data_IF_266184682418
#
_entry.id   IF_266184682418
#
_cell.length_a   1.000
_cell.length_b   1.000
_cell.length_c   1.000
_cell.angle_alpha   90.00
_cell.angle_beta   90.00
_cell.angle_gamma   90.00
#
_symmetry.space_group_name_H-M   'P 1'
#
loop_
_entity.id
_entity.type
_entity.pdbx_description
1 polymer ?
#
# COMPACT_ATOMS: atom_id res chain seq x y z
N UNK A 1 -20.96 0.92 14.25
CA UNK A 1 -20.00 1.22 15.05
C UNK A 1 -19.19 2.48 14.17
N UNK A 2 -19.51 3.52 14.42
CA UNK A 2 -17.82 4.52 13.97
C UNK A 2 -16.94 4.52 14.42
N UNK A 3 -15.92 2.79 14.29
CA UNK A 3 -14.78 2.71 14.90
C UNK A 3 -13.57 2.70 13.95
N UNK A 4 -12.80 3.89 14.17
CA UNK A 4 -11.47 3.63 13.32
C UNK A 4 -11.23 2.63 13.44
N UNK A 5 -10.81 1.81 12.78
CA UNK A 5 -10.16 0.63 12.71
C UNK A 5 -8.42 0.65 11.99
N UNK A 6 -7.67 -0.33 12.76
CA UNK A 6 -5.90 -0.21 12.48
C UNK A 6 -5.37 0.81 12.44
N UNK A 7 -4.35 0.88 11.82
CA UNK A 7 -3.38 2.20 11.79
C UNK A 7 -2.72 2.83 13.75
N UNK A 8 -2.65 1.44 13.93
CA UNK A 8 -2.36 1.83 15.27
C UNK A 8 -0.59 2.46 15.54
N UNK A 9 0.36 1.47 14.40
CA UNK A 9 1.82 1.84 14.30
C UNK A 9 1.74 3.87 13.76
N UNK A 10 1.25 4.01 12.94
CA UNK A 10 0.99 5.30 12.14
C UNK A 10 0.70 6.46 13.23
N UNK A 11 -0.64 5.84 14.30
CA UNK A 11 -0.98 6.67 14.81
C UNK A 11 -0.17 7.22 16.38
N UNK A 12 0.43 5.49 16.50
CA UNK A 12 2.04 5.80 17.47
C UNK A 12 3.34 6.53 17.25
N UNK A 13 3.51 6.57 15.46
CA UNK A 13 4.27 7.29 15.14
C UNK A 13 3.58 8.60 14.98
N UNK A 14 2.76 9.47 14.89
CA UNK A 14 1.88 10.61 14.76
C UNK A 14 2.22 11.38 16.29
N UNK A 15 1.30 10.29 16.99
CA UNK A 15 1.61 10.76 18.74
C UNK A 15 3.19 10.72 18.92
N UNK A 16 3.93 9.88 18.77
CA UNK A 16 5.59 9.85 18.97
C UNK A 16 6.18 11.31 18.47
N UNK A 17 5.48 11.66 17.28
CA UNK A 17 5.68 12.95 16.66
C UNK A 17 5.79 14.25 17.85
N UNK A 18 3.88 14.63 18.31
CA UNK A 18 3.15 15.41 19.17
C UNK A 18 4.61 15.25 20.58
N UNK A 19 4.86 14.35 20.58
CA UNK A 19 5.76 14.30 22.15
C UNK A 19 6.61 14.95 21.99
N UNK A 20 7.55 15.16 20.82
CA UNK A 20 8.93 15.64 20.57
C UNK A 20 8.86 17.05 20.60
N UNK A 21 7.38 17.84 19.91
CA UNK A 21 7.34 18.83 19.96
C UNK A 21 7.17 19.50 21.43
N UNK A 22 6.20 18.57 22.03
CA UNK A 22 5.97 18.81 23.21
C UNK A 22 7.29 19.37 24.60
N UNK A 23 8.25 18.18 24.10
CA UNK A 23 9.63 18.18 25.23
C UNK A 23 10.18 19.13 24.52
N UNK A 24 10.07 19.87 23.52
CA UNK A 24 10.96 20.88 23.16
C UNK A 24 12.29 19.84 22.18
N UNK A 25 12.93 20.83 21.34
CA UNK A 25 13.60 20.84 20.59
C UNK A 25 14.84 21.06 21.13
N UNK A 26 16.27 20.64 21.07
CA UNK A 26 17.51 21.27 21.37
C UNK A 26 17.48 22.36 20.45
N UNK A 27 17.83 23.04 21.13
CA UNK A 27 18.05 24.90 20.73
C UNK A 27 16.99 25.61 20.16
N UNK A 28 15.93 25.27 20.98
CA UNK A 28 14.77 26.52 21.02
C UNK A 28 13.95 26.31 19.83
N UNK A 29 13.98 25.02 19.53
CA UNK A 29 13.05 24.78 17.96
C UNK A 29 12.41 23.36 17.95
N UNK A 30 10.87 23.59 18.88
CA UNK A 30 10.27 22.76 19.22
C UNK A 30 9.62 22.31 18.19
N UNK A 31 9.47 22.91 16.46
CA UNK A 31 8.77 22.36 15.81
C UNK A 31 9.28 21.26 14.82
N UNK A 32 8.32 20.53 14.48
CA UNK A 32 8.91 19.48 13.47
C UNK A 32 7.46 19.40 12.40
N UNK A 33 8.08 18.96 11.04
CA UNK A 33 7.65 18.97 9.69
C UNK A 33 7.13 17.20 9.29
N UNK A 34 6.53 17.03 9.14
CA UNK A 34 6.25 15.24 8.60
C UNK A 34 5.56 15.35 7.10
N UNK A 35 6.27 14.80 6.25
CA UNK A 35 5.89 14.43 4.83
C UNK A 35 5.34 13.35 4.61
N UNK A 36 3.36 13.34 4.90
CA UNK A 36 2.92 11.76 4.93
C UNK A 36 2.85 11.49 3.30
N UNK A 37 2.77 10.49 2.91
CA UNK A 37 2.44 10.12 1.35
C UNK A 37 2.02 8.67 1.36
N UNK A 38 0.93 8.55 0.46
CA UNK A 38 0.26 7.13 0.24
C UNK A 38 -0.38 6.97 -1.02
N UNK A 39 -1.12 5.88 -1.71
CA UNK A 39 -2.12 6.36 -2.79
C UNK A 39 -2.98 6.74 -2.30
N UNK A 40 -3.92 7.05 -3.81
CA UNK A 40 -5.21 7.70 -3.41
C UNK A 40 -5.64 6.70 -2.91
N UNK A 41 -7.05 7.18 -1.45
CA UNK A 41 -7.97 6.23 -0.69
C UNK A 41 -7.21 5.41 0.02
N UNK A 42 -6.12 5.48 0.32
CA UNK A 42 -5.58 4.75 1.62
C UNK A 42 -5.72 5.02 3.12
N UNK A 43 -6.78 6.46 2.85
CA UNK A 43 -7.44 6.86 4.37
C UNK A 43 -6.34 7.73 4.77
N UNK A 44 -5.24 8.52 4.15
CA UNK A 44 -4.38 9.23 4.53
C UNK A 44 -5.21 10.66 6.03
N UNK A 45 -6.00 11.29 5.02
CA UNK A 45 -6.78 12.29 5.24
C UNK A 45 -7.50 11.93 6.81
N UNK A 46 -8.23 10.99 7.13
CA UNK A 46 -9.23 10.12 7.82
C UNK A 46 -8.08 9.61 9.12
N UNK A 47 -6.87 9.16 8.91
CA UNK A 47 -6.10 9.02 9.74
C UNK A 47 -5.58 10.19 10.43
N UNK A 48 -5.21 11.24 10.08
CA UNK A 48 -5.00 12.86 10.02
C UNK A 48 -5.84 12.88 10.89
N UNK A 49 -7.13 13.00 10.72
CA UNK A 49 -7.99 13.49 11.00
C UNK A 49 -8.42 12.18 12.62
N UNK A 50 -8.39 11.44 12.70
CA UNK A 50 -8.33 10.59 14.00
C UNK A 50 -7.51 11.08 14.96
N UNK A 51 -6.32 11.12 14.05
CA UNK A 51 -5.00 11.63 15.09
C UNK A 51 -5.30 13.22 15.77
N UNK A 52 -6.08 13.73 14.88
CA UNK A 52 -6.02 15.38 15.52
C UNK A 52 -7.50 15.23 16.80
N UNK A 53 -8.23 14.21 16.34
CA UNK A 53 -8.93 14.48 17.29
C UNK A 53 -8.72 13.50 18.57
N UNK A 54 -7.83 13.00 18.55
CA UNK A 54 -7.75 11.96 19.79
C UNK A 54 -6.46 12.65 20.07
N UNK A 55 -5.68 13.54 19.65
CA UNK A 55 -4.67 14.68 20.03
C UNK A 55 -5.23 15.53 21.31
N UNK A 56 -6.72 16.58 20.84
CA UNK A 56 -7.55 17.08 21.70
C UNK A 56 -6.37 18.79 21.69
N UNK A 57 -5.60 18.76 20.64
CA UNK A 57 -4.61 20.25 20.77
C UNK A 57 -5.52 20.90 19.32
N UNK A 58 -4.95 22.16 20.10
CA UNK A 58 -5.14 23.59 18.83
C UNK A 58 -4.44 22.91 17.88
N UNK A 59 -5.78 22.88 16.82
CA UNK A 59 -4.79 22.75 15.17
C UNK A 59 -5.49 23.78 13.87
N UNK A 60 -5.23 23.69 13.33
CA UNK A 60 -5.73 24.13 11.39
C UNK A 60 -5.32 22.63 10.68
N UNK A 61 -6.76 22.27 10.16
CA UNK A 61 -6.31 21.35 8.85
C UNK A 61 -7.34 22.46 7.55
N UNK A 62 -6.30 22.12 6.75
CA UNK A 62 -6.80 22.50 5.45
C UNK A 62 -6.26 21.53 4.07
N UNK A 63 -7.69 21.17 3.84
CA UNK A 63 -7.29 20.24 2.74
C UNK A 63 -7.27 21.30 1.25
N UNK A 64 -6.12 21.06 0.51
CA UNK A 64 -5.67 21.80 -0.82
C UNK A 64 -6.67 21.13 -2.01
N UNK A 65 -7.68 22.19 -3.27
CA UNK A 65 -7.88 21.57 -4.02
C UNK A 65 -7.56 22.36 -5.58
N UNK A 66 -7.73 21.52 -6.51
CA UNK A 66 -7.23 22.09 -8.07
C UNK A 66 -8.11 23.24 -8.09
N UNK A 67 -7.09 24.49 -7.83
CA UNK A 67 -7.95 25.82 -7.82
C UNK A 67 -7.09 26.81 -9.96
N UNK A 68 -7.78 27.26 -10.26
CA UNK A 68 -7.16 28.31 -10.98
C UNK A 68 -5.80 29.35 -11.06
N UNK A 69 -5.73 29.63 -9.18
CA UNK A 69 -5.30 30.95 -9.15
C UNK A 69 -4.61 30.51 -7.52
N UNK A 70 -3.69 31.03 -7.75
CA UNK A 70 -3.08 31.36 -5.86
C UNK A 70 -3.85 32.15 -5.05
N UNK A 71 -4.61 33.13 -5.84
CA UNK A 71 -5.63 34.15 -4.93
C UNK A 71 -6.62 33.11 -4.06
N UNK A 72 -7.17 32.25 -5.29
CA UNK A 72 -8.27 31.13 -4.86
C UNK A 72 -7.69 30.31 -3.61
N UNK A 73 -6.64 29.72 -3.64
CA UNK A 73 -5.90 29.15 -2.99
C UNK A 73 -5.93 29.50 -1.14
N UNK A 74 -5.39 30.98 -1.29
CA UNK A 74 -5.13 32.07 -0.02
C UNK A 74 -6.31 32.35 0.25
N UNK A 75 -7.26 32.41 -0.07
CA UNK A 75 -8.94 32.71 0.02
C UNK A 75 -9.51 31.23 0.74
N UNK A 76 -9.26 30.11 -0.01
CA UNK A 76 -9.65 28.76 1.03
C UNK A 76 -8.90 28.64 1.90
N UNK A 77 -7.90 29.09 2.46
CA UNK A 77 -6.39 28.83 3.49
C UNK A 77 -7.29 29.53 4.76
N UNK A 78 -7.49 31.38 3.90
CA UNK A 78 -7.67 31.93 5.40
C UNK A 78 -9.21 31.19 6.12
N UNK A 79 -9.90 31.33 5.06
CA UNK A 79 -11.71 30.51 5.80
C UNK A 79 -11.00 29.54 6.89
N UNK A 80 -10.25 28.73 6.41
CA UNK A 80 -9.94 27.44 6.89
C UNK A 80 -9.14 27.83 8.40
N UNK A 81 -8.46 28.70 8.31
CA UNK A 81 -7.44 29.04 9.08
C UNK A 81 -8.60 30.00 10.44
N UNK A 82 -9.91 30.69 9.33
CA UNK A 82 -9.88 31.81 10.46
C UNK A 82 -11.36 30.56 11.35
N UNK A 83 -11.50 29.74 10.70
CA UNK A 83 -12.83 28.67 11.51
C UNK A 83 -11.66 27.27 12.51
N UNK A 84 -10.53 27.48 12.18
CA UNK A 84 -9.73 26.47 12.99
C UNK A 84 -9.55 26.77 14.32
N UNK A 85 -9.40 25.58 15.28
CA UNK A 85 -9.46 25.75 17.24
C UNK A 85 -7.65 26.74 17.39
N UNK A 86 -7.05 27.47 16.56
CA UNK A 86 -5.81 27.90 16.88
C UNK A 86 -6.22 29.25 17.75
N UNK A 87 -5.93 29.76 18.96
CA UNK A 87 -5.77 30.55 19.36
C UNK A 87 -5.74 31.77 19.13
N UNK A 88 -5.09 32.50 17.91
CA UNK A 88 -5.22 33.52 17.21
C UNK A 88 -5.66 33.25 15.49
N UNK A 89 -7.05 32.15 15.62
CA UNK A 89 -7.94 32.21 14.50
C UNK A 89 -8.10 33.92 13.73
N UNK A 90 -8.69 34.25 14.86
CA UNK A 90 -9.33 35.55 14.80
C UNK A 90 -8.40 36.72 13.80
N UNK A 91 -7.19 36.51 14.01
CA UNK A 91 -6.40 37.36 12.77
C UNK A 91 -6.31 37.21 11.39
N UNK A 92 -7.19 35.81 10.76
CA UNK A 92 -7.37 36.14 9.32
C UNK A 92 -8.70 36.16 9.07
N UNK A 93 -10.04 36.54 10.30
CA UNK A 93 -10.37 37.21 9.92
C UNK A 93 -10.22 38.63 9.81
N UNK A 94 -9.26 39.35 10.33
CA UNK A 94 -9.17 40.57 10.35
C UNK A 94 -7.85 40.69 9.24
N UNK A 95 -7.39 40.01 9.17
CA UNK A 95 -6.36 40.46 7.75
C UNK A 95 -6.51 39.18 6.59
N UNK A 96 -6.42 39.78 5.72
CA UNK A 96 -6.69 38.91 4.11
C UNK A 96 -5.09 39.00 3.66
N UNK A 97 -4.52 38.08 3.42
CA UNK A 97 -2.63 38.32 3.22
C UNK A 97 -2.91 37.71 1.36
N UNK A 98 -2.08 38.10 0.67
CA UNK A 98 -2.57 38.39 -0.36
C UNK A 98 -1.35 37.39 -1.10
N UNK A 99 -0.61 36.76 -0.05
CA UNK A 99 0.91 36.17 -1.06
C UNK A 99 0.85 34.62 0.30
N UNK A 100 1.09 33.87 -0.16
CA UNK A 100 1.65 32.41 0.73
C UNK A 100 2.73 32.99 1.96
N UNK A 101 3.47 33.97 1.55
CA UNK A 101 4.53 34.55 2.77
C UNK A 101 3.38 35.16 3.90
N UNK A 102 3.02 35.85 3.33
CA UNK A 102 1.99 36.35 4.70
C UNK A 102 1.12 35.76 4.81
N UNK A 103 0.58 34.53 4.64
CA UNK A 103 -0.28 33.97 4.87
C UNK A 103 0.11 32.68 6.21
N UNK A 104 1.27 32.18 5.42
CA UNK A 104 2.10 31.63 6.42
C UNK A 104 2.48 32.31 7.52
N UNK A 105 3.36 33.58 7.67
CA UNK A 105 3.86 34.22 8.40
C UNK A 105 2.99 34.55 9.78
N UNK A 106 1.14 34.99 8.99
CA UNK A 106 0.10 35.12 9.98
C UNK A 106 -0.15 33.69 11.02
N UNK A 107 0.18 32.65 9.84
CA UNK A 107 0.04 31.48 10.58
C UNK A 107 0.53 31.20 11.70
N UNK A 108 2.11 31.15 11.46
CA UNK A 108 2.90 30.96 12.25
C UNK A 108 2.47 32.20 14.02
N UNK A 109 2.01 33.16 13.84
CA UNK A 109 1.43 34.18 14.56
C UNK A 109 0.13 33.62 15.19
N UNK A 110 -0.82 33.30 14.79
CA UNK A 110 -2.04 32.79 14.87
C UNK A 110 -1.77 31.04 16.19
N UNK A 111 -0.48 30.39 15.98
CA UNK A 111 0.25 29.22 16.96
C UNK A 111 0.34 29.83 18.08
N UNK A 112 0.16 28.57 18.91
CA UNK A 112 0.22 28.72 20.48
C UNK A 112 1.70 29.12 20.79
N UNK A 113 2.48 29.66 21.96
CA UNK A 113 3.75 29.31 22.13
C UNK A 113 3.93 28.62 23.55
N UNK A 114 3.20 28.03 24.44
CA UNK A 114 3.02 27.78 25.39
C UNK A 114 2.65 26.31 25.88
N UNK A 115 1.81 26.02 24.45
CA UNK A 115 1.35 24.61 24.12
C UNK A 115 1.68 24.13 22.99
N UNK A 116 1.74 22.45 22.50
CA UNK A 116 1.35 21.78 21.22
C UNK A 116 0.18 21.93 20.24
N UNK A 117 0.51 22.19 19.14
CA UNK A 117 -0.62 22.58 17.71
C UNK A 117 -0.26 21.11 17.02
N UNK A 118 -0.97 21.29 16.07
CA UNK A 118 -0.88 20.62 14.68
C UNK A 118 -1.34 21.44 13.48
N UNK A 119 -0.80 21.62 12.64
CA UNK A 119 -0.94 22.10 10.91
C UNK A 119 -0.78 21.46 10.35
N UNK A 120 -2.15 21.06 9.38
CA UNK A 120 -2.26 19.75 8.60
C UNK A 120 -2.62 20.98 7.04
N UNK A 121 -1.86 20.50 6.07
CA UNK A 121 -1.84 20.70 4.82
C UNK A 121 -2.06 19.56 4.10
N UNK A 122 -3.22 19.21 3.68
CA UNK A 122 -3.79 18.08 3.04
C UNK A 122 -4.02 18.27 1.36
N UNK A 123 -3.25 17.51 0.69
CA UNK A 123 -3.37 17.59 -0.89
C UNK A 123 -2.69 18.40 -1.66
N UNK A 124 -1.13 18.69 -0.49
CA UNK A 124 -0.14 19.79 -0.60
C UNK A 124 0.35 19.72 -2.65
N UNK A 125 0.14 18.60 -3.36
CA UNK A 125 0.23 18.78 -4.80
C UNK A 125 -0.11 19.20 -4.97
N UNK A 126 -1.62 20.16 -5.09
CA UNK A 126 -2.06 20.85 -5.21
C UNK A 126 -1.35 22.51 -5.54
N UNK A 127 -0.92 22.84 -4.53
CA UNK A 127 -0.51 24.27 -3.89
C UNK A 127 0.70 24.56 -4.84
N UNK A 128 1.84 22.94 -4.79
CA UNK A 128 2.89 23.13 -5.84
C UNK A 128 2.58 23.34 -6.74
N UNK A 129 1.05 22.72 -7.44
CA UNK A 129 1.07 22.73 -9.05
C UNK A 129 0.32 24.17 -9.04
N UNK A 130 -0.25 24.69 -8.47
CA UNK A 130 -1.03 26.36 -8.73
C UNK A 130 0.29 27.35 -8.41
N UNK A 131 1.51 27.43 -7.61
CA UNK A 131 2.73 27.94 -7.47
C UNK A 131 3.69 27.25 -6.88
N UNK A 132 4.82 27.10 -8.06
CA UNK A 132 6.04 26.42 -7.82
C UNK A 132 7.02 27.14 -7.22
N UNK A 133 6.99 27.80 -6.34
CA UNK A 133 7.54 28.84 -5.58
C UNK A 133 6.68 28.75 -4.04
N UNK A 134 5.58 27.95 -3.98
CA UNK A 134 5.30 27.54 -2.42
C UNK A 134 6.05 27.15 -1.62
N UNK A 135 6.94 25.75 -2.31
CA UNK A 135 7.79 24.77 -1.51
C UNK A 135 8.67 25.76 -0.73
N UNK A 136 9.37 26.56 -1.54
CA UNK A 136 10.78 27.98 -1.31
C UNK A 136 9.75 28.75 -0.09
N UNK A 137 8.89 28.95 -0.16
CA UNK A 137 8.20 29.82 0.23
C UNK A 137 7.85 29.17 2.12
N UNK A 138 7.19 28.00 1.64
CA UNK A 138 6.50 27.15 2.85
C UNK A 138 8.34 26.59 3.87
N UNK A 139 9.00 26.55 3.16
CA UNK A 139 10.37 26.07 3.81
C UNK A 139 11.12 27.38 4.41
N UNK A 140 11.01 28.64 4.07
CA UNK A 140 11.53 29.78 4.53
C UNK A 140 10.87 29.94 5.65
N UNK A 141 9.07 30.25 5.94
CA UNK A 141 8.76 30.57 7.35
C UNK A 141 8.64 29.17 7.95
N UNK A 142 9.06 27.83 7.88
CA UNK A 142 9.15 27.21 8.65
C UNK A 142 10.31 27.33 9.52
N UNK A 143 11.78 27.09 8.67
CA UNK A 143 12.96 27.61 9.49
C UNK A 143 13.48 28.68 10.14
N UNK A 144 12.42 29.93 9.80
CA UNK A 144 12.61 31.23 10.67
C UNK A 144 11.65 31.16 11.72
N UNK A 145 10.53 30.97 11.47
CA UNK A 145 9.27 31.22 12.59
C UNK A 145 8.26 29.46 12.86
N UNK A 146 7.79 28.83 11.80
CA UNK A 146 6.95 27.35 12.64
C UNK A 146 8.30 26.67 13.42
N UNK A 147 9.51 26.25 13.01
CA UNK A 147 10.51 25.34 13.98
C UNK A 147 10.48 26.20 15.31
N UNK A 148 10.07 27.45 15.59
CA UNK A 148 10.08 28.13 16.77
C UNK A 148 9.22 27.76 17.95
N UNK A 149 7.89 27.34 17.28
CA UNK A 149 6.75 27.43 17.94
C UNK A 149 6.36 26.42 18.07
N UNK A 150 5.91 25.55 19.11
CA UNK A 150 5.35 24.22 19.22
C UNK A 150 4.28 23.30 18.36
N UNK A 151 4.86 23.03 17.05
CA UNK A 151 3.71 22.83 16.30
C UNK A 151 4.16 21.57 15.38
N UNK A 152 3.23 20.90 15.19
CA UNK A 152 3.89 19.58 14.08
C UNK A 152 3.00 19.98 13.06
N UNK A 153 4.07 20.07 11.98
CA UNK A 153 3.27 19.99 10.94
C UNK A 153 3.17 19.26 9.94
N UNK A 154 2.02 19.20 9.19
CA UNK A 154 1.62 17.51 8.83
C UNK A 154 1.29 17.96 6.82
N UNK A 155 2.39 17.50 6.15
CA UNK A 155 2.00 17.94 4.78
C UNK A 155 1.14 16.48 3.81
N UNK A 156 0.37 16.45 3.69
CA UNK A 156 -0.27 15.17 3.21
C UNK A 156 -0.17 15.43 1.63
N UNK A 157 -0.09 14.17 1.00
CA UNK A 157 -0.63 14.08 -0.38
C UNK A 157 -0.26 12.48 -1.26
N UNK A 158 -0.90 12.84 -2.19
CA UNK A 158 -1.41 11.00 -2.64
C UNK A 158 -0.40 11.29 -3.94
N UNK A 159 -0.07 11.79 -4.80
CA UNK A 159 1.35 11.83 -5.70
C UNK A 159 2.48 11.74 -4.98
N UNK A 160 2.32 10.24 -5.04
CA UNK A 160 3.95 9.24 -4.47
C UNK A 160 5.32 10.20 -4.87
N UNK A 161 5.33 10.24 -6.63
CA UNK A 161 6.33 11.41 -7.22
C UNK A 161 6.66 12.19 -6.84
N UNK A 162 5.80 12.93 -6.21
CA UNK A 162 5.93 14.83 -6.22
C UNK A 162 6.39 14.73 -4.62
N UNK A 163 5.99 13.63 -4.17
CA UNK A 163 5.52 13.97 -2.49
C UNK A 163 7.22 13.45 -2.15
N UNK A 164 8.07 12.12 -2.91
CA UNK A 164 9.06 11.92 -3.06
C UNK A 164 9.94 12.38 -3.03
N UNK A 165 9.91 13.63 -4.14
CA UNK A 165 10.94 14.56 -5.15
C UNK A 165 10.75 15.83 -3.55
N UNK A 166 9.88 16.05 -3.10
CA UNK A 166 10.06 17.09 -1.85
C UNK A 166 11.34 16.98 -0.71
N UNK A 167 11.81 15.68 -0.53
CA UNK A 167 12.88 15.08 0.05
C UNK A 167 14.01 14.58 -0.49
N UNK A 168 14.30 15.30 -2.03
CA UNK A 168 15.46 14.93 -2.64
C UNK A 168 16.84 16.00 -2.12
N UNK A 169 17.69 15.49 -2.66
CA UNK A 169 18.61 16.10 -2.47
C UNK A 169 18.38 17.50 -3.10
N UNK A 170 18.80 19.07 -2.58
CA UNK A 170 18.67 20.31 -3.73
C UNK A 170 17.68 20.66 -3.43
N UNK A 171 16.35 19.81 -3.03
CA UNK A 171 15.48 20.44 -2.66
C UNK A 171 14.48 21.22 -1.13
N UNK A 172 14.02 22.09 -1.04
CA UNK A 172 13.65 23.07 -0.36
C UNK A 172 13.32 22.40 1.18
N UNK A 173 13.12 20.98 1.17
CA UNK A 173 12.19 20.26 2.12
C UNK A 173 13.51 19.89 2.50
N UNK A 174 14.47 19.44 2.30
CA UNK A 174 15.12 18.19 2.10
C UNK A 174 15.77 18.39 3.57
N UNK A 175 16.15 16.99 4.59
CA UNK A 175 16.09 17.40 6.04
C UNK A 175 15.78 17.27 6.94
N UNK A 176 14.75 18.47 6.02
CA UNK A 176 13.80 19.25 7.32
C UNK A 176 12.43 18.18 7.61
N UNK A 177 11.88 17.22 7.04
CA UNK A 177 10.48 17.21 7.19
C UNK A 177 11.47 15.46 7.47
N UNK A 178 10.66 14.44 8.58
CA UNK A 178 10.18 13.17 8.84
C UNK A 178 9.66 12.70 7.58
N UNK A 179 9.42 11.59 7.01
CA UNK A 179 8.94 10.87 5.96
C UNK A 179 7.69 10.01 6.74
N UNK A 180 6.43 9.82 6.69
CA UNK A 180 5.62 8.37 6.80
C UNK A 180 4.84 8.19 5.28
N UNK A 181 4.83 7.16 5.12
CA UNK A 181 4.33 6.27 4.01
C UNK A 181 3.27 5.69 4.32
N UNK A 182 1.88 5.76 4.19
CA UNK A 182 0.53 4.95 4.66
C UNK A 182 0.23 3.99 3.66
N UNK A 183 0.54 2.90 3.44
CA UNK A 183 0.61 1.71 3.19
C UNK A 183 -1.47 1.42 3.33
N UNK A 184 -1.97 0.50 2.07
CA UNK A 184 -3.35 0.20 2.68
C UNK A 184 -3.34 -0.40 3.83
N UNK A 185 -4.52 -0.63 4.50
CA UNK A 185 -4.72 -1.46 5.74
C UNK A 185 -4.75 -3.02 5.02
N UNK A 186 -4.09 -3.83 6.47
CA UNK A 186 -3.34 -5.04 6.30
C UNK A 186 -4.61 -6.07 6.26
N UNK A 187 -3.74 -7.31 6.09
CA UNK A 187 -4.94 -8.39 6.31
C UNK A 187 -5.59 -8.86 7.54
N UNK A 188 -4.82 -8.11 8.39
CA UNK A 188 -5.06 -8.32 9.66
C UNK A 188 -6.49 -7.43 10.20
N UNK A 189 -6.21 -5.78 9.71
CA UNK A 189 -6.74 -5.11 9.65
C UNK A 189 -8.25 -4.96 9.11
N UNK A 190 -8.30 -6.23 7.81
CA UNK A 190 -9.48 -6.55 6.69
C UNK A 190 -10.69 -7.14 7.82
N UNK A 191 -9.55 -8.31 8.57
CA UNK A 191 -10.39 -9.49 9.47
C UNK A 191 -11.08 -8.53 10.52
N UNK A 192 -10.00 -7.42 11.27
CA UNK A 192 -11.14 -6.95 12.49
C UNK A 192 -12.09 -5.82 11.63
N UNK A 193 -11.73 -5.19 10.39
CA UNK A 193 -12.66 -4.27 9.90
C UNK A 193 -14.25 -4.88 9.33
N UNK A 194 -14.06 -6.37 8.97
CA UNK A 194 -15.52 -6.92 8.47
C UNK A 194 -15.34 -8.41 9.39
N UNK A 195 -14.94 -8.44 10.27
CA UNK A 195 -15.29 -9.26 11.48
C UNK A 195 -15.49 -11.12 10.71
N UNK A 196 -14.35 -10.83 9.76
CA UNK A 196 -13.99 -12.16 9.25
C UNK A 196 -13.24 -13.04 9.69
N UNK A 197 -13.58 -14.50 9.74
CA UNK A 197 -12.17 -15.64 9.92
C UNK A 197 -11.00 -15.29 9.08
N UNK A 198 -10.01 -15.50 9.69
CA UNK A 198 -8.47 -14.98 9.42
C UNK A 198 -8.60 -15.72 8.06
N UNK A 199 -9.05 -16.53 7.56
CA UNK A 199 -8.50 -17.43 5.78
C UNK A 199 -9.16 -16.14 5.28
N UNK A 200 -10.73 -16.04 5.15
CA UNK A 200 -11.75 -15.24 4.42
C UNK A 200 -11.17 -13.87 4.33
N UNK A 201 -10.41 -13.27 5.57
CA UNK A 201 -10.25 -12.05 5.99
C UNK A 201 -8.86 -11.42 4.51
N UNK A 202 -7.87 -13.20 4.42
CA UNK A 202 -7.49 -13.06 3.52
C UNK A 202 -7.84 -12.57 2.27
N UNK A 203 -8.55 -13.62 1.59
CA UNK A 203 -9.61 -13.54 0.44
C UNK A 203 -9.63 -12.29 0.04
N UNK A 204 -10.19 -11.68 1.43
CA UNK A 204 -11.55 -10.27 0.95
C UNK A 204 -10.22 -9.05 0.85
N UNK A 205 -9.22 -9.45 1.76
CA UNK A 205 -7.53 -8.48 1.24
C UNK A 205 -7.48 -8.94 0.09
N UNK A 206 -7.06 -10.01 -0.69
CA UNK A 206 -6.85 -10.10 -1.81
C UNK A 206 -7.69 -9.53 -3.24
N UNK A 207 -9.09 -9.30 -2.56
CA UNK A 207 -10.27 -8.73 -3.47
C UNK A 207 -10.28 -7.29 -3.35
N UNK A 208 -10.07 -6.12 -2.13
CA UNK A 208 -9.91 -5.44 -2.09
C UNK A 208 -8.77 -4.34 -1.77
N UNK A 209 -7.61 -4.95 -2.11
CA UNK A 209 -6.32 -4.57 -1.74
C UNK A 209 -6.10 -4.16 0.19
N UNK A 210 -6.95 -4.16 0.92
CA UNK A 210 -7.00 -3.27 1.93
C UNK A 210 -7.62 -1.70 1.80
N UNK A 211 -7.66 -1.30 0.59
CA UNK A 211 -8.38 0.00 0.34
C UNK A 211 -9.79 0.34 0.92
N UNK A 212 -9.81 1.38 2.62
CA UNK A 212 -11.13 1.54 3.08
C UNK A 212 -12.26 1.66 1.91
N UNK A 213 -12.19 2.53 1.01
CA UNK A 213 -13.43 2.64 0.47
C UNK A 213 -14.16 1.77 0.06
N UNK A 214 -13.46 0.35 -0.55
CA UNK A 214 -13.79 -1.06 -0.91
C UNK A 214 -14.74 -1.93 0.58
N UNK A 215 -13.53 -1.89 1.40
CA UNK A 215 -14.35 -2.62 2.71
C UNK A 215 -15.03 -1.62 3.48
N UNK A 216 -15.21 -0.06 3.26
CA UNK A 216 -16.15 0.49 3.93
C UNK A 216 -17.96 -0.10 3.01
N UNK A 217 -17.68 -0.16 1.81
CA UNK A 217 -19.27 -0.77 0.98
C UNK A 217 -19.47 -2.39 1.31
N UNK A 218 -18.23 -3.28 2.18
CA UNK A 218 -18.62 -4.61 2.12
C UNK A 218 -19.53 -4.65 3.86
N UNK A 219 -20.36 -5.19 3.67
CA UNK A 219 -21.46 -5.19 5.10
C UNK A 219 -20.59 -6.42 5.97
N UNK A 220 -20.81 -5.80 7.15
CA UNK A 220 -20.03 -6.68 8.36
C UNK A 220 -20.45 -8.28 8.71
N UNK A 221 -19.35 -9.13 8.75
CA UNK A 221 -19.74 -10.43 8.42
C UNK A 221 -20.29 -11.13 7.57
N UNK A 222 -20.32 -10.40 6.12
CA UNK A 222 -20.63 -10.90 4.93
C UNK A 222 -19.63 -11.49 4.03
N UNK A 223 -20.13 -12.80 3.16
CA UNK A 223 -19.48 -13.67 2.79
C UNK A 223 -18.21 -13.09 1.33
N UNK A 224 -17.62 -13.25 0.94
CA UNK A 224 -17.15 -12.85 -0.01
C UNK A 224 -17.96 -13.11 -1.57
N UNK A 225 -18.60 -14.38 -1.57
CA UNK A 225 -20.00 -14.51 -2.16
C UNK A 225 -21.21 -13.52 -2.40
N UNK A 226 -21.29 -13.11 -1.40
CA UNK A 226 -22.68 -11.55 -1.23
C UNK A 226 -21.77 -10.65 -1.32
N UNK A 227 -20.60 -10.81 -0.68
CA UNK A 227 -20.02 -8.97 -1.36
C UNK A 227 -20.11 -9.00 -3.12
N UNK A 228 -19.82 -9.85 -3.43
CA UNK A 228 -18.90 -9.88 -4.63
C UNK A 228 -20.62 -9.65 -5.85
N UNK A 229 -21.84 -10.11 -4.99
CA UNK A 229 -23.00 -10.52 -5.73
C UNK A 229 -23.71 -8.80 -5.75
N UNK A 230 -23.36 -8.38 -4.84
CA UNK A 230 -24.03 -7.04 -4.55
C UNK A 230 -22.90 -6.03 -5.18
N UNK A 231 -21.82 -5.99 -5.57
CA UNK A 231 -20.81 -5.01 -5.88
C UNK A 231 -20.87 -4.97 -7.40
N UNK A 232 -20.80 -5.96 -8.10
CA UNK A 232 -21.03 -6.26 -9.59
C UNK A 232 -22.53 -5.67 -10.45
N UNK A 233 -23.34 -5.99 -8.89
CA UNK A 233 -24.99 -5.28 -10.05
C UNK A 233 -24.85 -3.54 -9.14
N UNK A 234 -23.91 -3.19 -8.62
CA UNK A 234 -24.03 -1.73 -8.67
C UNK A 234 -23.40 -1.17 -9.25
N UNK A 235 -23.60 -0.33 -10.26
CA UNK A 235 -23.07 0.78 -11.35
C UNK A 235 -21.80 2.10 -10.32
N UNK A 236 -22.13 1.77 -8.89
CA UNK A 236 -21.56 2.94 -8.56
C UNK A 236 -20.98 2.46 -7.04
N UNK A 237 -20.18 0.95 -7.26
CA UNK A 237 -19.32 0.34 -6.51
C UNK A 237 -18.30 0.40 -6.34
N UNK A 238 -17.34 0.87 -5.32
CA UNK A 238 -15.47 1.31 -4.97
C UNK A 238 -15.15 0.34 -5.87
N UNK A 239 -15.49 -0.81 -5.79
CA UNK A 239 -15.01 -2.01 -6.20
C UNK A 239 -14.75 -1.94 -8.14
N UNK A 240 -15.72 -1.46 -8.93
CA UNK A 240 -15.87 -1.44 -10.01
C UNK A 240 -14.92 0.03 -10.46
N UNK A 241 -14.71 0.93 -9.85
CA UNK A 241 -14.95 2.26 -10.40
C UNK A 241 -13.37 2.41 -9.54
N UNK A 242 -12.65 2.30 -8.69
CA UNK A 242 -11.71 2.56 -7.91
C UNK A 242 -10.28 2.62 -8.59
N UNK A 243 -10.25 1.41 -9.52
CA UNK A 243 -8.67 0.89 -10.81
C UNK A 243 -9.02 1.31 -11.66
N UNK A 244 -10.53 1.98 -12.23
CA UNK A 244 -10.30 2.74 -13.42
C UNK A 244 -9.90 3.89 -13.55
N UNK A 245 -10.46 4.43 -12.12
CA UNK A 245 -9.99 5.93 -11.89
C UNK A 245 -8.57 6.20 -11.52
N UNK A 246 -7.82 5.25 -11.11
CA UNK A 246 -6.43 5.04 -10.84
C UNK A 246 -5.82 5.03 -11.94
N UNK A 247 -6.25 4.06 -12.59
CA UNK A 247 -5.20 4.06 -14.22
C UNK A 247 -5.42 5.06 -14.93
N UNK A 248 -6.73 5.69 -15.07
CA UNK A 248 -6.80 6.40 -15.90
C UNK A 248 -5.95 7.90 -15.54
N UNK A 249 -5.81 8.17 -14.54
CA UNK A 249 -5.35 9.16 -13.31
C UNK A 249 -3.89 8.78 -13.73
N UNK A 250 -3.32 7.55 -13.55
CA UNK A 250 -1.59 6.96 -13.62
C UNK A 250 -1.26 6.97 -15.33
N UNK A 251 -1.90 6.61 -16.21
CA UNK A 251 -1.88 6.09 -17.74
C UNK A 251 -2.58 6.78 -18.71
N UNK A 252 -2.93 8.14 -19.49
CA UNK A 252 -3.72 8.53 -20.79
C UNK A 252 -4.03 7.13 -21.00
N UNK A 253 -4.89 7.85 -21.82
CA UNK A 253 -5.39 6.17 -22.96
C UNK A 253 -5.07 5.59 -23.50
N UNK A 254 -4.76 4.39 -23.86
CA UNK A 254 -4.08 3.46 -24.94
C UNK A 254 -2.43 3.83 -25.06
N UNK A 255 -2.03 3.98 -23.43
CA UNK A 255 0.09 3.67 -23.11
C UNK A 255 0.40 2.31 -23.48
N UNK A 256 1.47 2.03 -24.39
CA UNK A 256 2.21 0.80 -24.23
C UNK A 256 1.75 0.67 -22.56
N UNK A 257 2.02 1.34 -21.82
CA UNK A 257 1.94 0.65 -20.44
C UNK A 257 1.11 0.36 -19.62
N UNK A 258 -0.14 0.56 -20.07
CA UNK A 258 -1.61 0.26 -20.04
C UNK A 258 -1.47 -1.19 -20.52
N UNK A 259 -1.09 -1.55 -21.84
CA UNK A 259 -1.23 -2.40 -22.47
C UNK A 259 -0.27 -3.46 -21.57
N UNK A 260 0.63 -3.48 -21.12
CA UNK A 260 1.71 -4.15 -20.59
C UNK A 260 1.10 -4.65 -19.32
N UNK A 261 0.40 -3.53 -18.71
CA UNK A 261 -0.02 -3.79 -17.29
C UNK A 261 -1.21 -4.97 -17.49
N UNK A 262 -2.36 -4.63 -18.10
CA UNK A 262 -3.48 -5.64 -18.72
C UNK A 262 -2.74 -6.95 -18.77
N UNK A 263 -1.86 -6.98 -20.20
CA UNK A 263 -1.33 -8.52 -20.02
C UNK A 263 -0.76 -8.99 -18.99
N UNK A 264 -0.02 -8.85 -18.25
CA UNK A 264 0.46 -9.01 -16.63
C UNK A 264 -0.92 -9.33 -15.44
N UNK A 265 -1.61 -8.73 -15.85
CA UNK A 265 -2.98 -8.74 -15.00
C UNK A 265 -3.90 -9.78 -14.80
N UNK A 266 -3.44 -10.25 -16.86
CA UNK A 266 -4.61 -11.71 -17.54
C UNK A 266 -3.80 -13.02 -16.81
N UNK A 267 -2.67 -12.53 -15.92
CA UNK A 267 -1.61 -14.07 -15.79
C UNK A 267 -0.60 -13.99 -16.59
N UNK A 268 -0.20 -13.43 -17.16
CA UNK A 268 1.31 -13.50 -18.11
C UNK A 268 2.20 -13.24 -17.17
N UNK A 269 3.71 -13.88 -17.43
CA UNK A 269 4.42 -13.28 -15.90
C UNK A 269 5.55 -13.39 -16.92
N UNK A 270 5.87 -14.09 -17.98
CA UNK A 270 7.17 -13.86 -18.37
C UNK A 270 7.19 -12.60 -19.70
N UNK A 271 8.57 -12.06 -20.03
CA UNK A 271 9.02 -10.78 -20.89
C UNK A 271 8.30 -11.77 -22.32
N UNK A 272 8.50 -12.83 -22.86
CA UNK A 272 7.99 -13.33 -24.06
C UNK A 272 6.24 -13.37 -23.84
N UNK A 273 5.84 -13.84 -23.07
CA UNK A 273 4.67 -13.84 -22.81
C UNK A 273 3.63 -12.65 -22.37
N UNK A 274 3.73 -12.03 -22.29
CA UNK A 274 3.77 -10.42 -22.08
C UNK A 274 4.03 -9.55 -23.43
N UNK A 275 4.95 -9.44 -24.07
CA UNK A 275 4.90 -9.38 -25.41
C UNK A 275 3.78 -9.45 -26.09
N UNK A 276 3.98 -10.88 -26.69
CA UNK A 276 2.60 -11.59 -27.16
C UNK A 276 1.47 -10.47 -26.75
N UNK A 277 0.86 -10.66 -25.50
CA UNK A 277 -0.26 -10.75 -24.98
C UNK A 277 -0.67 -9.08 -25.02
N UNK A 278 0.56 -8.03 -24.79
CA UNK A 278 0.27 -6.86 -25.18
C UNK A 278 0.17 -6.19 -26.65
N UNK A 279 0.13 -6.92 -27.48
CA UNK A 279 -0.06 -6.89 -29.20
C UNK A 279 1.31 -6.60 -29.71
N UNK A 280 2.24 -7.75 -29.81
CA UNK A 280 3.59 -8.45 -30.19
C UNK A 280 4.50 -6.75 -30.04
N UNK A 281 4.64 -6.46 -28.63
CA UNK A 281 5.52 -5.34 -28.09
C UNK A 281 6.95 -5.38 -28.37
N UNK A 282 7.50 -4.70 -29.64
CA UNK A 282 8.76 -4.91 -29.50
C UNK A 282 10.04 -4.92 -28.14
N UNK A 283 11.16 -5.64 -28.47
CA UNK A 283 11.96 -5.86 -26.79
C UNK A 283 11.73 -4.12 -26.25
N UNK A 284 12.50 -3.45 -26.62
CA UNK A 284 13.18 -1.84 -26.68
C UNK A 284 11.36 -1.21 -25.42
N UNK A 285 10.78 -1.76 -26.45
CA UNK A 285 9.22 -0.84 -25.79
C UNK A 285 8.70 -1.47 -24.54
N UNK A 286 8.64 -3.18 -24.87
CA UNK A 286 7.85 -3.62 -23.70
C UNK A 286 9.05 -3.58 -22.28
N UNK A 287 10.59 -3.38 -22.73
CA UNK A 287 11.78 -2.81 -21.10
C UNK A 287 11.52 -1.66 -20.87
N UNK A 288 10.96 -0.44 -21.81
CA UNK A 288 10.38 0.95 -21.09
C UNK A 288 9.30 0.38 -20.22
N UNK A 289 8.54 -0.12 -20.81
CA UNK A 289 6.93 -0.19 -20.25
C UNK A 289 7.24 -0.28 -18.96
N UNK A 290 7.81 -1.96 -18.84
CA UNK A 290 7.85 -2.86 -17.47
C UNK A 290 8.91 -1.82 -16.54
N UNK A 291 9.80 -1.47 -16.98
CA UNK A 291 10.70 -0.34 -16.04
C UNK A 291 9.66 0.61 -15.56
N UNK A 292 9.04 1.52 -16.50
CA UNK A 292 8.35 2.48 -15.64
C UNK A 292 7.04 1.86 -14.94
N UNK A 293 6.72 0.85 -15.01
CA UNK A 293 5.35 0.24 -14.15
C UNK A 293 5.87 -0.16 -12.83
N UNK A 294 7.39 -0.73 -12.75
CA UNK A 294 8.05 -1.07 -12.07
C UNK A 294 8.26 0.41 -10.82
N UNK A 295 9.12 1.33 -11.79
CA UNK A 295 9.22 2.35 -10.85
C UNK A 295 8.02 3.05 -10.11
N UNK A 296 7.20 3.05 -10.79
CA UNK A 296 6.01 3.34 -10.15
C UNK A 296 5.34 2.23 -8.77
N UNK A 297 5.99 1.39 -9.05
CA UNK A 297 5.74 0.25 -7.83
C UNK A 297 4.08 -0.57 -8.51
N UNK A 298 3.48 -0.67 -9.75
CA UNK A 298 2.20 -1.21 -10.35
C UNK A 298 2.79 -2.52 -10.71
N UNK A 299 3.69 -3.03 -10.91
CA UNK A 299 4.95 -4.08 -10.89
C UNK A 299 6.08 -4.79 -10.35
N UNK A 300 5.79 -5.78 -9.47
CA UNK A 300 6.48 -6.55 -9.10
C UNK A 300 7.38 -7.34 -9.27
N UNK A 301 8.86 -7.51 -9.76
CA UNK A 301 9.96 -8.00 -11.07
C UNK A 301 10.19 -9.05 -9.46
N UNK A 302 9.90 -10.80 -9.87
CA UNK A 302 11.04 -11.74 -8.57
C UNK A 302 12.09 -12.32 -9.94
N UNK A 303 13.09 -12.96 -9.10
CA UNK A 303 13.72 -13.70 -10.09
C UNK A 303 14.10 -15.22 -8.95
N UNK A 304 14.08 -16.34 -8.94
CA UNK A 304 14.22 -17.25 -8.50
C UNK A 304 15.33 -17.26 -7.60
N UNK A 305 14.81 -17.64 -5.91
CA UNK A 305 15.90 -17.33 -4.81
C UNK A 305 16.74 -18.62 -4.76
N UNK A 306 18.04 -19.08 -4.83
CA UNK A 306 18.89 -19.97 -5.00
C UNK A 306 20.12 -19.91 -4.67
N UNK A 307 21.17 -20.77 -4.08
CA UNK A 307 22.39 -20.94 -4.23
C UNK A 307 22.76 -20.19 -5.51
N UNK A 308 22.19 -20.56 -6.66
CA UNK A 308 23.13 -20.48 -8.03
C UNK A 308 22.27 -19.41 -8.91
N UNK A 309 23.10 -18.25 -9.84
CA UNK A 309 22.64 -17.22 -10.41
C UNK A 309 21.66 -17.83 -11.16
N UNK A 310 20.20 -16.99 -10.98
CA UNK A 310 18.73 -16.92 -13.08
C UNK A 310 19.18 -15.99 -13.00
N UNK A 311 18.42 -16.21 -14.53
CA UNK A 311 18.22 -15.36 -15.43
C UNK A 311 16.49 -14.97 -15.74
N UNK A 312 15.92 -16.17 -15.30
CA UNK A 312 14.21 -16.22 -15.47
C UNK A 312 13.81 -15.08 -14.22
N UNK A 313 12.98 -14.78 -14.79
CA UNK A 313 12.29 -13.15 -14.00
C UNK A 313 10.69 -13.51 -14.40
N UNK A 314 10.13 -13.12 -12.97
CA UNK A 314 8.55 -13.31 -13.32
C UNK A 314 7.99 -11.64 -12.93
N UNK A 315 7.34 -11.28 -13.60
CA UNK A 315 6.25 -9.88 -13.57
C UNK A 315 4.79 -10.60 -12.80
N UNK A 316 4.65 -9.59 -11.86
CA UNK A 316 3.10 -9.53 -11.53
C UNK A 316 3.11 -8.50 -10.63
N UNK A 317 1.18 -8.59 -10.62
CA UNK A 317 0.91 -6.84 -10.54
C UNK A 317 1.18 -7.11 -9.04
N UNK A 318 1.60 -5.57 -8.44
CA UNK A 318 2.15 -5.27 -7.00
C UNK A 318 0.77 -5.48 -5.96
N UNK A 319 0.09 -4.74 -6.78
CA UNK A 319 -1.46 -4.57 -6.04
C UNK A 319 -2.62 -5.10 -6.03
N UNK A 320 -2.98 -6.23 -4.95
CA UNK A 320 -4.28 -7.11 -5.01
C UNK A 320 -5.31 -6.75 -4.87
N UNK A 321 -5.74 -6.03 -5.09
CA UNK A 321 -7.14 -5.18 -5.34
C UNK A 321 -6.80 -4.84 -6.83
N UNK A 322 -5.86 -4.24 -7.86
CA UNK A 322 -5.48 -3.90 -9.05
C UNK A 322 -5.30 -5.68 -9.66
N UNK A 323 -4.75 -6.35 -9.06
CA UNK A 323 -4.89 -8.05 -9.85
C UNK A 323 -6.19 -8.27 -10.15
N UNK A 324 -6.66 -8.66 -8.84
CA UNK A 324 -8.10 -8.75 -8.75
C UNK A 324 -9.09 -8.26 -10.39
N UNK A 325 -8.90 -6.62 -9.91
CA UNK A 325 -10.12 -6.12 -10.96
C UNK A 325 -9.19 -6.21 -12.52
N UNK A 326 -7.89 -6.45 -12.54
CA UNK A 326 -7.37 -6.47 -14.20
C UNK A 326 -8.06 -7.95 -14.28
N UNK A 327 -7.84 -8.97 -13.59
CA UNK A 327 -8.56 -10.36 -13.53
C UNK A 327 -9.58 -10.82 -14.32
N UNK A 328 -10.51 -10.02 -13.93
CA UNK A 328 -11.92 -10.39 -13.34
C UNK A 328 -13.05 -9.17 -14.03
N UNK A 329 -12.54 -7.50 -13.24
CA UNK A 329 -13.29 -6.82 -13.45
C UNK A 329 -13.07 -6.24 -15.08
N UNK A 330 -11.79 -5.52 -15.01
CA UNK A 330 -11.96 -4.18 -16.19
C UNK A 330 -11.96 -5.06 -17.73
N UNK A 331 -11.70 -6.37 -17.94
CA UNK A 331 -11.90 -6.73 -18.98
C UNK A 331 -13.44 -6.90 -19.47
N UNK A 332 -14.13 -7.01 -18.37
CA UNK A 332 -15.44 -7.17 -18.31
C UNK A 332 -16.80 -6.10 -18.25
N UNK A 333 -16.09 -5.06 -17.80
CA UNK A 333 -16.67 -3.44 -17.55
C UNK A 333 -18.09 -3.21 -18.49
N UNK A 334 -17.76 -3.45 -19.98
CA UNK A 334 -19.14 -3.36 -20.80
C UNK A 334 -20.27 -4.31 -20.51
N UNK A 335 -19.99 -5.34 -19.81
CA UNK A 335 -21.02 -6.27 -19.65
C UNK A 335 -21.52 -5.98 -18.27
N UNK A 336 -20.83 -5.43 -17.02
CA UNK A 336 -21.42 -4.99 -15.95
C UNK A 336 -22.51 -4.22 -16.05
N UNK A 337 -21.57 -2.65 -17.18
CA UNK A 337 -22.32 -1.88 -17.43
C UNK A 337 -23.69 -1.46 -18.15
N UNK A 338 -23.87 -2.88 -18.85
CA UNK A 338 -25.51 -3.31 -19.03
C UNK A 338 -26.01 -4.20 -18.52
N UNK A 339 -25.79 -4.45 -16.88
CA UNK A 339 -26.52 -4.76 -15.94
C UNK A 339 -26.27 -6.57 -16.25
N UNK A 340 -25.18 -6.74 -17.30
CA UNK A 340 -24.81 -8.00 -17.00
C UNK A 340 -23.89 -8.67 -15.73
N UNK A 341 -23.64 -8.31 -14.57
CA UNK A 341 -22.82 -8.58 -13.58
C UNK A 341 -22.84 -9.96 -12.83
N UNK A 342 -24.34 -10.66 -13.23
CA UNK A 342 -23.85 -11.87 -13.48
C UNK A 342 -23.19 -13.07 -13.62
N UNK A 343 -23.01 -12.47 -15.13
CA UNK A 343 -21.67 -13.26 -16.05
C UNK A 343 -20.45 -12.90 -15.58
N UNK A 344 -19.87 -11.73 -14.68
CA UNK A 344 -18.64 -11.63 -14.61
C UNK A 344 -19.12 -12.28 -13.09
N UNK A 345 -19.82 -12.21 -12.63
CA UNK A 345 -19.55 -13.23 -10.80
C UNK A 345 -19.43 -14.76 -11.30
N UNK A 346 -20.36 -15.57 -12.09
CA UNK A 346 -20.00 -16.69 -12.78
C UNK A 346 -18.42 -17.05 -12.92
N UNK A 347 -17.90 -15.90 -13.82
CA UNK A 347 -16.49 -16.38 -13.91
C UNK A 347 -15.90 -16.15 -13.23
N UNK A 348 -15.85 -15.48 -12.01
CA UNK A 348 -14.91 -15.11 -10.32
C UNK A 348 -15.00 -16.72 -10.26
N UNK A 349 -16.65 -17.11 -9.87
CA UNK A 349 -16.42 -18.31 -9.06
C UNK A 349 -15.70 -19.12 -9.58
N UNK A 350 -15.82 -19.62 -11.06
CA UNK A 350 -15.49 -20.43 -11.60
C UNK A 350 -13.75 -20.75 -11.83
N UNK A 351 -13.18 -19.70 -11.68
CA UNK A 351 -12.00 -18.92 -11.46
C UNK A 351 -11.33 -18.99 -10.33
N UNK A 352 -12.07 -18.61 -9.20
CA UNK A 352 -11.56 -18.18 -8.05
C UNK A 352 -10.74 -19.10 -7.24
N UNK A 353 -10.88 -20.72 -7.30
CA UNK A 353 -9.93 -21.87 -6.37
C UNK A 353 -8.40 -21.45 -6.99
N UNK A 354 -8.19 -21.16 -8.54
CA UNK A 354 -7.09 -21.37 -9.07
C UNK A 354 -6.44 -19.75 -8.90
N UNK A 355 -6.97 -19.00 -9.64
CA UNK A 355 -6.47 -17.69 -9.50
C UNK A 355 -5.68 -17.02 -8.01
N UNK A 356 -6.99 -17.72 -6.90
CA UNK A 356 -6.56 -17.28 -5.47
C UNK A 356 -5.26 -18.10 -4.93
N UNK A 357 -5.31 -19.70 -4.94
CA UNK A 357 -4.14 -20.20 -5.23
C UNK A 357 -2.73 -19.52 -5.46
N UNK A 358 -2.57 -18.59 -6.70
CA UNK A 358 -1.16 -17.52 -6.97
C UNK A 358 -1.39 -16.54 -6.31
N UNK A 359 -2.56 -15.77 -6.01
CA UNK A 359 -2.43 -14.53 -6.20
C UNK A 359 -2.28 -14.46 -4.22
N UNK A 360 -2.74 -15.18 -3.26
CA UNK A 360 -2.32 -15.51 -2.30
C UNK A 360 -0.88 -15.75 -1.82
N UNK A 361 -0.10 -16.00 -2.44
CA UNK A 361 1.70 -16.83 -2.62
C UNK A 361 2.25 -15.14 -2.41
N UNK A 362 2.27 -14.10 -2.58
CA UNK A 362 2.61 -12.66 -2.20
C UNK A 362 2.53 -12.04 -0.69
N UNK A 363 1.03 -12.47 -0.41
CA UNK A 363 0.92 -11.86 0.84
C UNK A 363 1.62 -13.37 1.70
N UNK A 364 1.59 -14.39 1.46
CA UNK A 364 2.16 -15.60 2.58
C UNK A 364 3.26 -15.39 2.67
N UNK A 365 4.06 -14.71 1.46
CA UNK A 365 5.75 -14.73 1.67
C UNK A 365 5.85 -13.03 2.19
N UNK A 366 5.11 -12.02 2.15
CA UNK A 366 5.24 -10.88 2.78
C UNK A 366 4.82 -10.96 4.38
N UNK A 367 3.95 -12.06 4.81
CA UNK A 367 3.73 -12.41 6.15
C UNK A 367 4.67 -13.31 6.52
N UNK A 368 5.19 -14.16 6.19
CA UNK A 368 6.54 -14.62 6.40
C UNK A 368 7.80 -13.73 6.98
N UNK A 369 8.13 -12.77 6.09
CA UNK A 369 8.71 -12.16 6.30
C UNK A 369 8.90 -11.09 7.66
N UNK A 370 7.92 -10.41 7.53
CA UNK A 370 7.33 -10.02 9.47
C UNK A 370 6.78 -10.81 10.38
N UNK A 371 7.14 -12.05 10.43
CA UNK A 371 6.47 -12.95 11.66
C UNK A 371 8.51 -12.88 12.40
N UNK A 372 8.25 -12.54 14.05
CA UNK A 372 8.39 -12.01 14.78
C UNK A 372 9.78 -13.43 14.74
N UNK A 373 10.86 -12.98 15.52
CA UNK A 373 11.83 -14.46 15.84
C UNK A 373 11.43 -15.48 16.13
N UNK A 374 12.35 -16.28 15.75
CA UNK A 374 11.49 -18.06 16.09
C UNK A 374 10.41 -18.60 15.49
N UNK A 375 9.93 -17.75 14.36
CA UNK A 375 8.83 -18.43 13.61
C UNK A 375 9.75 -18.81 12.41
N UNK A 376 10.84 -18.57 11.95
CA UNK A 376 10.88 -19.09 11.17
C UNK A 376 12.86 -19.61 11.18
N UNK A 377 12.92 -20.80 10.56
CA UNK A 377 14.77 -21.01 10.85
C UNK A 377 15.89 -19.97 10.86
N UNK A 378 16.72 -20.53 12.22
CA UNK A 378 17.40 -19.42 12.24
C UNK A 378 18.28 -19.24 10.88
N UNK A 379 18.80 -17.70 10.70
CA UNK A 379 19.15 -17.16 9.49
C UNK A 379 18.55 -16.63 8.13
N UNK A 380 17.07 -17.28 8.33
CA UNK A 380 15.98 -16.49 7.39
C UNK A 380 16.29 -15.40 7.82
N UNK A 381 16.35 -14.89 6.83
CA UNK A 381 16.62 -12.62 6.40
C UNK A 381 16.19 -12.55 4.87
N UNK A 382 15.46 -13.48 4.50
CA UNK A 382 14.74 -12.81 3.45
C UNK A 382 13.47 -14.35 3.09
N UNK A 383 12.64 -14.08 2.41
CA UNK A 383 11.82 -15.15 2.18
C UNK A 383 11.53 -14.81 0.51
N UNK A 384 11.33 -15.68 -0.38
CA UNK A 384 10.93 -15.89 -1.92
C UNK A 384 10.45 -16.97 -2.33
N UNK A 385 10.79 -17.64 -3.62
CA UNK A 385 10.42 -18.41 -4.70
C UNK A 385 11.16 -19.15 -5.40
N UNK A 386 11.38 -20.37 -5.54
CA UNK A 386 11.95 -20.98 -6.70
C UNK A 386 11.41 -21.88 -8.17
N UNK A 387 11.66 -21.19 -9.13
CA UNK A 387 11.62 -22.32 -10.17
C UNK A 387 12.98 -22.00 -11.13
N UNK A 388 11.94 -23.24 -12.09
CA UNK A 388 12.60 -23.36 -13.57
C UNK A 388 12.12 -22.56 -14.49
N UNK A 389 12.77 -22.68 -15.93
CA UNK A 389 12.26 -22.32 -17.04
C UNK A 389 11.09 -23.03 -17.62
N UNK A 390 11.08 -24.54 -17.02
CA UNK A 390 9.90 -25.32 -17.16
C UNK A 390 9.08 -25.46 -15.88
N UNK A 391 8.78 -24.90 -15.36
CA UNK A 391 8.31 -24.64 -13.91
C UNK A 391 8.36 -26.24 -13.28
N UNK A 392 9.71 -26.58 -13.43
CA UNK A 392 9.30 -28.15 -12.49
C UNK A 392 11.33 -28.42 -12.50
N UNK A 393 12.03 -28.08 -10.85
CA UNK A 393 10.55 -27.82 -10.23
C UNK A 393 10.23 -26.23 -9.67
N UNK A 394 8.90 -26.12 -9.02
CA UNK A 394 8.45 -24.84 -8.82
C UNK A 394 8.39 -24.77 -7.24
N UNK A 395 8.73 -24.34 -6.21
CA UNK A 395 8.44 -23.92 -4.71
C UNK A 395 8.06 -22.73 -4.49
N UNK A 396 7.09 -22.62 -3.97
CA UNK A 396 6.42 -21.36 -3.57
C UNK A 396 6.93 -20.59 -2.57
N UNK A 397 8.07 -21.18 -1.20
CA UNK A 397 8.60 -20.44 -0.43
C UNK A 397 9.95 -21.29 -0.38
N UNK A 398 10.90 -19.97 0.03
CA UNK A 398 12.48 -20.37 0.02
C UNK A 398 12.79 -18.93 0.74
N UNK A 399 13.44 -19.65 2.43
CA UNK A 399 14.00 -19.09 2.98
C UNK A 399 15.39 -18.79 2.79
N UNK A 400 16.56 -17.82 2.72
CA UNK A 400 17.38 -17.90 2.85
C UNK A 400 18.51 -16.44 3.69
N UNK A 401 19.64 -16.68 3.63
CA UNK A 401 20.43 -15.73 4.19
C UNK A 401 20.56 -14.31 3.55
N UNK A 402 20.20 -14.62 2.65
CA UNK A 402 20.22 -12.90 1.81
C UNK A 402 19.60 -13.60 -0.03
N UNK A 403 19.25 -12.22 -1.08
CA UNK A 403 18.59 -12.66 -1.99
C UNK A 403 19.45 -11.85 -3.13
N UNK A 404 19.06 -12.00 -4.53
CA UNK A 404 19.07 -13.24 -5.37
C UNK A 404 19.48 -14.17 -4.99
N UNK A 405 20.67 -14.47 -4.56
CA UNK A 405 21.68 -15.74 -4.95
C UNK A 405 21.99 -15.73 -2.96
N UNK A 406 22.05 -16.95 -2.46
CA UNK A 406 21.73 -17.18 -1.67
C UNK A 406 23.49 -17.72 -1.06
N UNK A 407 23.63 -17.53 -0.03
CA UNK A 407 24.46 -18.69 0.62
C UNK A 407 24.19 -20.01 1.12
N UNK A 408 22.59 -19.89 1.73
CA UNK A 408 22.70 -20.82 2.97
C UNK A 408 21.23 -20.70 2.35
N UNK A 409 20.83 -22.00 2.00
CA UNK A 409 18.84 -21.97 2.08
C UNK A 409 18.82 -22.06 3.62
N UNK A 410 17.38 -22.29 3.94
CA UNK A 410 17.03 -22.31 5.23
C UNK A 410 15.88 -22.97 5.76
N UNK A 411 14.82 -22.91 4.31
CA UNK A 411 13.41 -23.10 4.74
C UNK A 411 12.75 -23.44 3.24
N UNK A 412 12.20 -24.61 2.74
CA UNK A 412 11.37 -24.52 1.52
C UNK A 412 9.68 -24.56 1.90
N UNK A 413 9.28 -24.70 1.07
CA UNK A 413 7.79 -24.30 1.32
C UNK A 413 6.70 -24.38 0.12
N UNK A 414 5.57 -25.00 0.61
CA UNK A 414 4.05 -24.74 -0.30
C UNK A 414 3.21 -24.13 0.22
N UNK A 415 2.42 -23.63 -0.45
CA UNK A 415 1.46 -22.61 -0.23
C UNK A 415 0.11 -23.77 -0.79
N UNK A 416 -1.31 -24.21 -0.02
CA UNK A 416 -2.14 -24.86 -0.43
C UNK A 416 -3.61 -23.91 0.44
N UNK A 417 -3.79 -23.30 -0.42
CA UNK A 417 -4.68 -22.30 -0.23
C UNK A 417 -5.97 -22.79 -0.41
N UNK A 418 -6.49 -24.25 -0.25
CA UNK A 418 -8.05 -24.95 -0.52
C UNK A 418 -8.94 -25.12 0.78
N UNK A 419 -10.23 -24.71 0.20
CA UNK A 419 -11.20 -24.62 1.79
C UNK A 419 -10.97 -26.03 2.55
N UNK A 420 -11.33 -27.09 1.58
CA UNK A 420 -11.67 -28.54 2.19
C UNK A 420 -10.37 -29.87 1.52
N UNK A 421 -9.45 -29.43 1.29
CA UNK A 421 -8.14 -30.30 1.06
C UNK A 421 -7.05 -29.83 2.06
N UNK A 422 -7.03 -30.55 3.08
CA UNK A 422 -5.68 -29.67 3.85
C UNK A 422 -4.31 -29.81 2.80
N UNK A 423 -3.17 -29.78 3.73
CA UNK A 423 -1.81 -30.28 3.13
C UNK A 423 -1.29 -31.75 3.72
N UNK A 424 -1.10 -32.96 2.80
CA UNK A 424 -1.17 -33.98 2.56
C UNK A 424 -0.15 -34.56 2.13
N UNK A 425 0.16 -36.23 2.76
CA UNK A 425 1.43 -36.97 2.50
C UNK A 425 1.83 -36.75 1.30
N UNK A 426 0.94 -36.33 -0.23
CA UNK A 426 1.24 -36.67 -1.63
C UNK A 426 2.21 -35.36 -1.45
N UNK A 427 1.61 -33.93 -1.22
CA UNK A 427 2.11 -32.96 -1.22
C UNK A 427 3.34 -32.64 -0.39
N UNK A 428 3.74 -33.04 0.38
CA UNK A 428 4.98 -33.18 1.21
C UNK A 428 5.74 -33.86 0.07
N UNK A 429 5.42 -35.09 -0.27
CA UNK A 429 6.46 -35.67 -1.31
C UNK A 429 7.15 -35.04 -2.31
N UNK A 430 6.22 -34.30 -2.59
CA UNK A 430 6.07 -33.74 -3.79
C UNK A 430 7.02 -32.59 -3.70
N UNK A 431 7.14 -31.68 -2.44
CA UNK A 431 7.94 -30.73 -1.99
C UNK A 431 9.51 -31.16 -1.32
N UNK A 432 9.50 -32.14 -0.96
CA UNK A 432 10.98 -33.08 -0.81
C UNK A 432 11.67 -33.15 -1.96
N UNK A 433 10.65 -33.92 -3.15
CA UNK A 433 11.40 -34.15 -3.97
C UNK A 433 11.91 -32.67 -5.06
N UNK A 434 10.72 -31.64 -4.91
CA UNK A 434 11.49 -30.44 -5.26
C UNK A 434 12.43 -29.81 -5.22
N UNK A 435 12.43 -30.37 -3.62
CA UNK A 435 13.50 -29.87 -2.50
C UNK A 435 14.67 -30.03 -3.06
N UNK A 436 15.17 -32.06 -3.49
CA UNK A 436 16.08 -32.77 -3.93
C UNK A 436 16.66 -31.87 -5.01
N UNK A 437 15.92 -31.27 -5.99
CA UNK A 437 16.48 -30.72 -7.10
C UNK A 437 16.56 -29.25 -7.58
N UNK A 438 16.57 -28.64 -6.19
CA UNK A 438 17.05 -27.50 -6.01
C UNK A 438 18.76 -26.87 -5.62
N UNK A 439 18.96 -26.22 -6.46
CA UNK A 439 20.57 -25.61 -6.14
C UNK A 439 20.78 -25.64 -4.69
N UNK A 440 21.35 -26.02 -4.27
CA UNK A 440 21.84 -25.61 -2.84
C UNK A 440 20.79 -25.86 -1.69
N UNK A 441 20.09 -26.39 -2.10
CA UNK A 441 18.73 -27.07 -0.79
C UNK A 441 19.43 -28.83 -0.45
N UNK A 442 19.41 -29.05 0.82
CA UNK A 442 20.14 -30.21 1.18
C UNK A 442 18.93 -30.39 2.17
N UNK A 443 19.11 -31.70 2.54
CA UNK A 443 18.05 -32.40 4.40
C UNK A 443 17.97 -31.40 5.62
N UNK A 444 18.92 -30.66 5.38
CA UNK A 444 18.62 -29.67 6.53
C UNK A 444 17.93 -28.71 6.18
N UNK A 445 17.46 -28.09 5.02
CA UNK A 445 16.70 -27.19 4.60
C UNK A 445 14.97 -28.03 5.02
N UNK A 446 14.36 -26.65 5.90
CA UNK A 446 13.47 -27.18 7.09
C UNK A 446 12.11 -27.04 5.75
N UNK A 447 11.03 -28.27 5.50
CA UNK A 447 10.44 -28.15 4.80
C UNK A 447 9.29 -27.40 5.89
N UNK A 448 8.31 -26.18 5.26
CA UNK A 448 7.47 -25.87 5.52
C UNK A 448 5.57 -25.76 4.80
N UNK A 449 4.88 -25.93 5.34
CA UNK A 449 3.71 -25.93 4.45
C UNK A 449 2.74 -24.74 5.03
N UNK A 450 1.97 -23.95 4.39
CA UNK A 450 1.05 -22.62 4.55
C UNK A 450 -0.14 -23.39 3.99
N UNK A 451 -1.07 -24.09 4.65
CA UNK A 451 -2.52 -24.26 4.51
C UNK A 451 -3.54 -23.38 5.03
N UNK A 452 -4.68 -23.22 4.32
CA UNK A 452 -6.30 -22.94 4.99
C UNK A 452 -6.54 -23.80 5.60
N UNK A 453 -6.58 -25.00 5.25
CA UNK A 453 -7.15 -25.75 6.09
C UNK A 453 -6.61 -27.05 6.79
N UNK A 454 -5.12 -26.44 7.45
CA UNK A 454 -4.60 -27.38 7.94
C UNK A 454 -3.89 -28.47 7.19
N UNK A 455 -3.37 -29.34 8.03
CA UNK A 455 -2.67 -30.87 7.18
C UNK A 455 -3.13 -31.46 7.96
N UNK A 456 -2.97 -33.11 7.64
CA UNK A 456 -2.93 -34.42 8.10
C UNK A 456 -1.93 -35.76 7.80
N UNK A 457 -0.34 -34.94 7.81
CA UNK A 457 1.07 -35.27 7.89
C UNK A 457 1.86 -34.62 8.97
N UNK A 458 2.63 -35.64 9.64
CA UNK A 458 3.47 -34.88 10.22
C UNK A 458 4.83 -34.47 9.62
N UNK A 459 5.87 -34.34 10.36
CA UNK A 459 7.49 -33.84 9.97
C UNK A 459 7.03 -33.19 9.08
N UNK A 460 6.33 -31.93 9.22
CA UNK A 460 6.28 -30.62 8.35
C UNK A 460 5.64 -29.53 9.03
N UNK A 461 6.77 -27.92 9.50
CA UNK A 461 5.89 -27.38 10.05
C UNK A 461 4.91 -26.68 9.52
N UNK A 462 3.79 -26.12 9.93
CA UNK A 462 2.66 -26.05 9.28
C UNK A 462 1.91 -24.69 9.90
N UNK A 463 1.77 -23.17 8.88
CA UNK A 463 1.62 -22.22 9.10
C UNK A 463 -0.40 -21.74 8.72
N UNK A 464 -0.92 -21.89 9.76
CA UNK A 464 -2.42 -21.57 9.78
C UNK A 464 -2.39 -19.97 9.29
N UNK A 465 -3.76 -19.40 8.51
CA UNK A 465 -4.31 -18.36 8.32
C UNK A 465 -4.16 -17.15 9.84
N UNK A 466 -4.26 -17.53 10.77
CA UNK A 466 -4.06 -17.26 12.13
C UNK A 466 -2.95 -16.61 12.42
N UNK A 467 -1.78 -17.77 12.39
CA UNK A 467 -0.27 -17.60 12.05
C UNK A 467 -0.09 -16.63 11.16
N UNK A 468 -0.22 -16.40 9.82
CA UNK A 468 0.14 -15.29 8.85
C UNK A 468 -0.11 -13.82 9.38
N UNK A 469 -1.98 -14.11 9.88
CA UNK A 469 -2.41 -12.45 10.34
C UNK A 469 -1.71 -12.08 11.46
N UNK A 470 -0.86 -12.99 12.57
CA UNK A 470 -0.61 -12.47 13.73
C UNK A 470 1.43 -11.35 13.16
N UNK A 471 1.69 -11.53 11.74
CA UNK A 471 2.82 -11.08 11.08
C UNK A 471 2.20 -9.65 10.78
N UNK A 472 0.58 -9.33 11.07
CA UNK A 472 0.07 -8.09 11.09
C UNK A 472 -0.45 -7.36 12.07
N UNK A 473 0.07 -8.02 12.86
CA UNK A 473 -0.63 -7.30 14.33
C UNK A 473 0.75 -6.39 15.69
N UNK A 474 0.87 -5.28 15.64
CA UNK A 474 1.95 -4.05 16.19
C UNK A 474 1.89 -4.82 17.41
#
# INVERSE_FOLDING_TARGET
>A
MDGFVGRTRELAALDGMLRKVVRGGRAGRPGRALLMRGRRRVGKSRLVEEFVDRAQVPHLFFTASAQPTVAADLALFVEAAASSTLPGAALFTAQRPATWDAALTLLAAALPTDRPSVVVLDEMPYLIATDSGFEGTLQKVFDRELSRRPVLLVCVGSDLAMMEALNDYGRPFHQRATEMVVPPLSPADVRDMLDLPSADAIDAYLVSGGLPLILDEWPVGASLDDYLSEAVTDPTSALLISAERALAAEFPAQTQAGLVLRAIGSGERTFSLIARAAGDLPQASLSRALRLLTDKRLVDVATPLSTRPSRETRYAVADPYLRFWLSFLGPHLPEIERGRGDLTLDRIRTSWTSWRGRAVEPVVRESLRRLPGGWLPDGTTVVGAYWTRTNDPEIDLVGADRAPVARRLTLVGSVKWLEKRPFDAHDLGRLLTHRARMPGADEQVEPIAVSRSGATVDGVRVLSPDDLLTAWRD
#
